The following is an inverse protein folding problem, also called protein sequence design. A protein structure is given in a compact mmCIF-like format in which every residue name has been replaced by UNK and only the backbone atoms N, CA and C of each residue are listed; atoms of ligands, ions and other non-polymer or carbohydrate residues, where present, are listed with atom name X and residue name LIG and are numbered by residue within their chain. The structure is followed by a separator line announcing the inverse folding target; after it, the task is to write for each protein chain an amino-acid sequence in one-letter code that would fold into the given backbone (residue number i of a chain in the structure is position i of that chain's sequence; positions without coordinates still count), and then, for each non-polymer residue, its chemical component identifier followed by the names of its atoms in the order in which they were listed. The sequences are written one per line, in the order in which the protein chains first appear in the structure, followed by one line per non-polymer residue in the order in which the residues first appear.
data_IF_295619798710
#
_entry.id   IF_295619798710
#
_cell.length_a   1.000
_cell.length_b   1.000
_cell.length_c   1.000
_cell.angle_alpha   90.00
_cell.angle_beta   90.00
_cell.angle_gamma   90.00
#
_symmetry.space_group_name_H-M   'P 1'
#
loop_
_entity.id
_entity.type
_entity.pdbx_description
1 polymer ?
#
# COMPACT_ATOMS: atom_id res chain seq x y z
N UNK A 1 3.45 12.93 -11.05
CA UNK A 1 5.06 12.27 -10.83
C UNK A 1 4.35 10.94 -11.36
N UNK A 2 5.61 10.29 -12.56
CA UNK A 2 4.83 9.31 -12.79
C UNK A 2 5.85 8.06 -12.08
N UNK A 3 4.94 6.49 -11.96
CA UNK A 3 5.93 5.38 -11.33
C UNK A 3 7.52 5.56 -11.26
N UNK A 4 7.67 5.92 -13.14
CA UNK A 4 9.33 5.27 -12.76
C UNK A 4 10.02 6.51 -12.03
N UNK A 5 9.42 7.79 -12.10
CA UNK A 5 9.95 9.05 -11.15
C UNK A 5 9.86 8.57 -9.72
N UNK A 6 8.52 8.57 -9.37
CA UNK A 6 8.46 7.43 -7.84
C UNK A 6 9.72 6.12 -7.71
N UNK A 7 9.62 5.63 -8.44
CA UNK A 7 11.10 4.57 -8.40
C UNK A 7 12.23 5.53 -8.31
N UNK A 8 12.87 6.00 -8.74
CA UNK A 8 14.02 7.28 -9.28
C UNK A 8 14.07 7.75 -7.89
N UNK A 9 13.00 8.56 -7.44
CA UNK A 9 12.84 9.45 -6.12
C UNK A 9 13.11 8.90 -5.09
N UNK A 10 12.70 8.02 -4.83
CA UNK A 10 12.78 6.68 -3.44
C UNK A 10 14.21 6.37 -3.56
N UNK A 11 14.96 5.88 -4.88
CA UNK A 11 16.30 4.99 -5.16
C UNK A 11 17.12 6.11 -4.76
N UNK A 12 17.19 7.33 -5.35
CA UNK A 12 18.22 8.13 -4.74
C UNK A 12 18.09 8.87 -3.47
N UNK A 13 16.59 9.24 -2.74
CA UNK A 13 16.98 9.21 -1.34
C UNK A 13 17.54 8.05 -0.68
N UNK A 14 17.30 6.68 -1.11
CA UNK A 14 17.83 5.37 -0.09
C UNK A 14 19.11 6.12 -0.44
N UNK A 15 19.93 5.98 -1.34
CA UNK A 15 21.20 6.34 -2.22
C UNK A 15 22.28 7.23 -1.50
N UNK A 16 21.60 8.69 -0.61
CA UNK A 16 21.90 9.80 -0.47
C UNK A 16 22.37 9.00 1.54
N UNK A 17 21.35 8.50 1.67
CA UNK A 17 21.64 7.99 3.00
C UNK A 17 22.39 7.07 3.20
N UNK A 18 23.29 5.97 2.72
CA UNK A 18 23.75 4.58 2.77
C UNK A 18 22.83 3.30 2.94
N UNK A 19 20.84 3.92 2.70
CA UNK A 19 19.98 2.78 3.12
C UNK A 19 20.55 1.73 2.24
N UNK A 20 21.18 1.82 1.45
CA UNK A 20 21.15 0.28 -0.10
C UNK A 20 22.40 -0.76 0.83
N UNK A 21 22.30 -0.80 2.16
CA UNK A 21 22.99 -1.85 3.21
C UNK A 21 21.58 -2.70 3.85
N UNK A 22 20.29 -2.02 3.94
CA UNK A 22 19.29 -2.85 4.36
C UNK A 22 18.85 -3.98 3.65
N UNK A 23 18.38 -5.28 4.06
CA UNK A 23 17.93 -6.31 3.55
C UNK A 23 16.56 -6.31 3.38
N UNK A 24 16.29 -7.08 1.96
CA UNK A 24 15.03 -7.09 1.29
C UNK A 24 13.88 -7.50 2.35
N UNK A 25 14.05 -8.37 3.47
CA UNK A 25 13.76 -8.96 4.33
C UNK A 25 13.31 -7.81 5.96
N UNK A 26 14.16 -6.85 6.30
CA UNK A 26 14.18 -5.90 6.89
C UNK A 26 12.92 -4.70 6.16
N UNK A 27 13.06 -4.43 4.94
CA UNK A 27 12.13 -3.99 4.06
C UNK A 27 10.78 -3.91 3.86
N UNK A 28 10.37 -5.61 3.90
CA UNK A 28 9.26 -6.05 3.90
C UNK A 28 8.53 -6.29 5.07
N UNK A 29 9.51 -6.88 6.66
CA UNK A 29 9.28 -6.00 7.77
C UNK A 29 8.68 -4.98 8.04
N UNK A 30 9.05 -4.64 7.47
CA UNK A 30 8.87 -3.18 8.07
C UNK A 30 7.19 -2.43 7.52
N UNK A 31 7.45 -3.12 6.08
CA UNK A 31 6.16 -2.28 4.97
C UNK A 31 4.62 -3.57 6.13
N UNK A 32 5.13 -4.15 6.32
CA UNK A 32 4.44 -4.86 7.10
C UNK A 32 3.83 -4.07 8.42
N UNK A 33 4.28 -3.79 8.98
CA UNK A 33 4.04 -2.76 10.40
C UNK A 33 3.43 -1.58 9.90
N UNK A 34 3.90 -0.89 9.06
CA UNK A 34 3.15 0.29 8.21
C UNK A 34 1.93 0.00 7.90
N UNK A 35 1.30 -1.16 7.37
CA UNK A 35 0.15 -1.09 6.70
C UNK A 35 -0.78 -1.70 7.94
N UNK A 36 0.06 -2.36 9.43
CA UNK A 36 -0.79 -2.94 10.32
C UNK A 36 -1.76 -1.57 10.47
N UNK A 37 -0.72 -0.30 11.17
CA UNK A 37 -0.97 1.27 11.62
C UNK A 37 -2.08 1.71 10.49
N UNK A 38 -2.56 1.34 9.15
CA UNK A 38 -3.77 1.71 8.37
C UNK A 38 -4.34 1.04 8.70
N UNK A 39 -4.47 -0.53 9.29
CA UNK A 39 -5.55 -1.24 9.44
C UNK A 39 -5.99 -1.07 11.19
N UNK A 40 -5.06 -0.30 11.47
CA UNK A 40 -5.81 -0.09 13.02
C UNK A 40 -6.49 1.34 13.31
N UNK A 41 -6.16 2.14 12.12
CA UNK A 41 -7.25 3.69 11.71
C UNK A 41 -7.97 2.81 10.94
N UNK A 42 -8.66 2.19 10.24
CA UNK A 42 -9.79 1.31 9.86
C UNK A 42 -10.47 1.04 11.16
N UNK A 43 -10.07 0.07 11.74
CA UNK A 43 -10.70 -0.61 12.91
C UNK A 43 -11.52 0.48 13.86
N UNK A 44 -10.54 1.47 14.02
CA UNK A 44 -10.88 2.67 14.85
C UNK A 44 -12.22 3.45 14.34
N UNK A 45 -12.09 3.51 13.17
CA UNK A 45 -12.78 4.16 12.20
C UNK A 45 -14.46 3.56 12.24
N UNK A 46 -14.31 2.04 12.05
CA UNK A 46 -15.21 1.18 12.45
C UNK A 46 -15.70 0.93 13.30
N UNK A 47 -15.48 1.52 14.40
CA UNK A 47 -15.66 1.69 16.27
C UNK A 47 -15.66 0.10 16.34
N UNK A 48 -14.70 -0.61 15.83
CA UNK A 48 -14.32 -2.15 16.46
C UNK A 48 -13.24 -1.68 17.69
N UNK A 49 -12.35 -1.28 17.66
CA UNK A 49 -11.19 -0.51 18.11
C UNK A 49 -11.64 1.07 18.58
N UNK A 50 -11.76 0.83 20.52
CA UNK A 50 -12.37 2.03 21.27
C UNK A 50 -11.88 2.65 22.49
N UNK A 51 -11.36 3.68 21.96
CA UNK A 51 -10.38 4.16 23.43
C UNK A 51 -10.64 3.82 24.36
N UNK A 52 -12.41 4.20 24.68
CA UNK A 52 -13.00 4.15 26.50
C UNK A 52 -13.13 1.99 26.88
N UNK A 53 -12.46 1.92 25.44
CA UNK A 53 -12.41 0.16 26.16
C UNK A 53 -11.00 -0.39 26.06
N UNK A 54 -9.88 0.20 26.37
CA UNK A 54 -8.93 0.55 26.48
C UNK A 54 -8.00 0.20 24.83
N UNK A 55 -8.24 0.44 24.03
CA UNK A 55 -7.21 0.68 23.02
C UNK A 55 -6.61 1.98 22.56
N UNK A 56 -5.89 2.17 22.00
CA UNK A 56 -4.65 3.16 22.48
C UNK A 56 -5.36 3.86 20.76
N UNK A 57 -5.51 5.43 20.66
CA UNK A 57 -5.61 5.99 19.14
C UNK A 57 -4.54 5.88 18.31
N UNK A 58 -5.06 5.43 17.00
CA UNK A 58 -3.88 5.35 15.76
C UNK A 58 -2.95 6.73 16.45
N UNK A 59 -2.01 7.08 16.47
CA UNK A 59 -1.13 7.99 16.95
C UNK A 59 -0.89 8.55 15.71
N UNK A 60 -0.77 8.33 14.51
CA UNK A 60 -0.29 9.25 13.41
C UNK A 60 -1.59 9.35 12.23
N UNK A 61 -1.36 10.58 11.68
CA UNK A 61 -1.99 10.82 10.26
C UNK A 61 -1.78 9.32 9.16
N UNK A 62 -3.13 9.08 8.89
CA UNK A 62 -3.16 7.74 7.96
C UNK A 62 -2.75 7.72 6.60
N UNK A 63 -2.47 9.38 6.13
CA UNK A 63 -2.00 9.82 5.31
C UNK A 63 -0.52 9.55 5.13
N UNK A 64 0.31 9.31 6.87
CA UNK A 64 1.59 9.28 7.23
C UNK A 64 1.83 7.56 6.54
N UNK A 65 1.02 7.33 7.28
CA UNK A 65 1.41 5.42 7.02
C UNK A 65 0.68 4.59 5.25
N UNK A 66 -0.02 6.03 5.07
CA UNK A 66 0.08 5.79 3.13
C UNK A 66 1.40 5.78 2.23
N UNK A 67 1.77 7.24 2.97
CA UNK A 67 3.38 7.31 2.87
C UNK A 67 4.49 6.52 2.89
N UNK A 68 4.45 5.97 3.83
CA UNK A 68 5.67 5.22 4.62
C UNK A 68 5.09 3.52 3.70
N UNK A 69 4.02 3.50 4.17
CA UNK A 69 3.85 1.86 2.85
C UNK A 69 3.98 2.05 1.71
N UNK A 70 3.87 3.12 0.93
CA UNK A 70 3.74 3.47 -1.03
C UNK A 70 5.51 3.42 -0.57
N UNK A 71 6.12 4.46 0.05
CA UNK A 71 7.99 4.24 -0.11
C UNK A 71 8.59 3.06 0.49
N UNK A 72 8.18 1.98 1.07
CA UNK A 72 8.52 0.75 1.71
C UNK A 72 8.22 -0.25 0.63
N UNK A 73 7.19 -0.34 -0.43
CA UNK A 73 7.08 -0.78 -1.19
C UNK A 73 7.68 -0.63 -2.60
N UNK A 74 7.84 0.90 -3.26
CA UNK A 74 8.89 1.36 -3.90
C UNK A 74 10.20 0.81 -3.76
N UNK A 75 10.79 1.18 -2.67
CA UNK A 75 12.51 0.08 -1.76
C UNK A 75 12.25 -0.80 -1.90
N UNK A 76 11.24 -1.72 -1.79
CA UNK A 76 11.46 -3.55 -2.00
C UNK A 76 11.26 -3.79 -3.83
N UNK A 77 10.51 -2.96 -4.12
CA UNK A 77 10.42 -3.28 -5.89
C UNK A 77 11.54 -2.97 -6.77
N UNK A 78 12.43 -2.10 -6.02
CA UNK A 78 13.83 -1.47 -6.38
C UNK A 78 14.81 -2.88 -6.30
N UNK A 79 14.75 -3.16 -4.97
CA UNK A 79 15.71 -4.29 -4.73
C UNK A 79 15.79 -5.13 -5.86
N UNK A 80 14.50 -5.89 -5.61
CA UNK A 80 13.56 -7.00 -6.77
C UNK A 80 13.66 -6.71 -8.35
N UNK A 81 14.36 -5.27 -8.56
CA UNK A 81 14.67 -4.99 -10.37
C UNK A 81 13.27 -4.86 -10.59
N UNK A 82 12.45 -5.04 -9.90
CA UNK A 82 10.51 -5.05 -10.87
C UNK A 82 10.20 -3.32 -11.30
N UNK A 83 10.26 -2.56 -12.69
CA UNK A 83 9.47 -2.09 -13.27
C UNK A 83 8.13 -1.79 -12.68
N UNK A 84 7.72 -1.15 -11.74
CA UNK A 84 6.08 -0.66 -10.88
C UNK A 84 5.79 -0.67 -12.13
N UNK A 85 6.00 0.34 -13.07
CA UNK A 85 5.05 1.37 -14.30
C UNK A 85 4.48 -0.22 -14.99
N UNK A 86 5.37 -0.88 -15.38
CA UNK A 86 5.41 -1.96 -16.63
C UNK A 86 3.96 -2.78 -15.76
N UNK A 87 4.79 -3.01 -14.48
CA UNK A 87 4.04 -3.91 -13.64
C UNK A 87 2.03 -3.71 -13.23
N UNK A 88 1.91 -2.52 -12.86
CA UNK A 88 0.98 -1.95 -13.19
C UNK A 88 -0.03 -2.17 -14.31
N UNK A 89 0.85 -1.80 -15.47
CA UNK A 89 -0.01 -1.78 -16.63
C UNK A 89 -0.73 -2.66 -17.21
N UNK A 90 0.73 -4.05 -17.11
CA UNK A 90 0.20 -5.42 -17.50
C UNK A 90 -1.10 -6.02 -16.40
N UNK A 91 -0.78 -5.78 -15.38
CA UNK A 91 -2.08 -6.05 -14.13
C UNK A 91 -3.48 -5.77 -14.72
N UNK A 92 -3.52 -3.89 -15.26
CA UNK A 92 -4.03 -3.48 -15.27
C UNK A 92 -5.02 -4.20 -16.92
N UNK A 93 -4.28 -4.89 -17.80
CA UNK A 93 -4.88 -4.82 -18.53
C UNK A 93 -5.15 -6.68 -18.66
N UNK A 94 -4.59 -7.18 -17.35
CA UNK A 94 -5.27 -8.67 -17.09
C UNK A 94 -6.65 -8.42 -16.60
N UNK A 95 -6.71 -7.56 -15.97
CA UNK A 95 -8.07 -6.94 -14.57
C UNK A 95 -9.34 -6.68 -15.89
N UNK A 96 -8.74 -6.07 -16.75
CA UNK A 96 -9.70 -5.42 -17.68
C UNK A 96 -10.62 -6.40 -19.23
N UNK A 97 -9.52 -7.65 -18.80
CA UNK A 97 -10.08 -8.94 -19.22
C UNK A 97 -10.89 -9.48 -18.58
N UNK A 98 -10.40 -9.70 -17.58
CA UNK A 98 -11.41 -10.45 -16.80
C UNK A 98 -12.35 -10.13 -15.61
N UNK A 99 -12.69 -8.75 -15.61
CA UNK A 99 -13.75 -8.27 -14.93
C UNK A 99 -14.51 -6.80 -15.63
N UNK A 100 -15.23 -7.70 -16.66
CA UNK A 100 -16.50 -6.98 -17.09
C UNK A 100 -17.22 -6.00 -15.88
N UNK A 101 -16.86 -4.24 -16.33
CA UNK A 101 -17.69 -3.84 -15.19
C UNK A 101 -19.10 -3.84 -14.85
N UNK A 102 -20.27 -4.41 -16.06
CA UNK A 102 -21.17 -4.29 -16.24
C UNK A 102 -21.61 -5.64 -15.95
N UNK A 103 -21.35 -6.55 -15.41
CA UNK A 103 -20.94 -7.51 -15.10
C UNK A 103 -21.18 -7.42 -13.51
N UNK A 104 -20.51 -6.78 -13.20
CA UNK A 104 -19.91 -6.48 -11.58
C UNK A 104 -21.03 -5.62 -11.33
N UNK A 105 -21.29 -4.28 -11.92
CA UNK A 105 -22.16 -3.30 -11.63
C UNK A 105 -23.85 -4.21 -11.27
N UNK A 106 -23.86 -4.86 -11.98
CA UNK A 106 -25.13 -5.58 -12.00
C UNK A 106 -25.17 -6.76 -10.69
N UNK A 107 -24.27 -7.59 -10.31
CA UNK A 107 -24.46 -8.10 -9.37
C UNK A 107 -24.30 -7.35 -8.08
N UNK A 108 -23.50 -6.03 -7.83
CA UNK A 108 -23.56 -5.41 -6.75
C UNK A 108 -24.85 -5.28 -6.60
N UNK A 109 -25.52 -4.56 -7.58
CA UNK A 109 -26.75 -3.39 -7.67
C UNK A 109 -28.39 -5.13 -7.36
N UNK A 110 -27.72 -5.99 -7.66
CA UNK A 110 -28.72 -7.41 -7.12
C UNK A 110 -28.13 -7.89 -5.84
N UNK A 111 -27.30 -7.73 -5.64
CA UNK A 111 -27.08 -8.44 -4.33
C UNK A 111 -26.94 -7.04 -2.77
N UNK A 112 -28.14 -6.78 -2.88
CA UNK A 112 -28.49 -5.36 -1.76
C UNK A 112 -28.38 -5.80 -0.06
N UNK A 113 -27.38 -4.97 0.37
CA UNK A 113 -27.28 -5.27 2.08
C UNK A 113 -26.97 -6.70 2.61
N UNK A 114 -25.71 -7.29 2.91
CA UNK A 114 -25.35 -7.67 4.26
C UNK A 114 -24.73 -6.41 4.98
#
# INVERSE_FOLDING_TARGET
MRISELQKLVEDFEKARGWTTFRESLIYAHLIEEITEIGRFILAREGYKRENLGHSHPGEDVGSEFAQSLTLLVQLANRLGVDLEKALEDELRRMERRFNPDEWRKALSSGGGT
#
